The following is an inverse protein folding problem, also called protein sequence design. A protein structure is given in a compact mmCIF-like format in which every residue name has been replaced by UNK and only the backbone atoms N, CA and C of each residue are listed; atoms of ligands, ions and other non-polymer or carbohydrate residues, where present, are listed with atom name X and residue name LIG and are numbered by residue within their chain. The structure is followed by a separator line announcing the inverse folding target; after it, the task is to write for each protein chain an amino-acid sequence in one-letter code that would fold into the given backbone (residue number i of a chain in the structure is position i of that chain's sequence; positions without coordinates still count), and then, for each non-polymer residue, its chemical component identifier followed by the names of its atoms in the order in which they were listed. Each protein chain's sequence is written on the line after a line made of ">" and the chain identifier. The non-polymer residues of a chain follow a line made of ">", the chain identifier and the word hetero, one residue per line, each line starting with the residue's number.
data_IF_564935891869
#
_entry.id   IF_564935891869
#
_cell.length_a   1.000
_cell.length_b   1.000
_cell.length_c   1.000
_cell.angle_alpha   90.00
_cell.angle_beta   90.00
_cell.angle_gamma   90.00
#
_symmetry.space_group_name_H-M   'P 1'
#
loop_
_entity.id
_entity.type
_entity.pdbx_description
1 polymer ?
#
# COMPACT_ATOMS: atom_id res chain seq x y z
N UNK A 1 19.07 4.78 -7.32
CA UNK A 1 18.28 5.40 -6.71
C UNK A 1 16.98 4.97 -6.66
N UNK A 2 15.78 4.55 -5.73
CA UNK A 2 14.47 4.56 -6.27
C UNK A 2 13.66 5.34 -5.60
N UNK A 3 12.31 4.60 -6.15
CA UNK A 3 11.08 5.81 -5.69
C UNK A 3 10.11 5.07 -4.81
N UNK A 4 10.77 4.64 -3.39
CA UNK A 4 10.71 3.73 -2.21
C UNK A 4 9.58 4.44 -1.56
N UNK A 5 8.07 3.89 -1.09
CA UNK A 5 7.23 3.70 -0.35
C UNK A 5 6.82 2.75 0.60
N UNK A 6 6.28 2.83 1.51
CA UNK A 6 5.43 2.01 2.27
C UNK A 6 3.60 2.13 2.61
N UNK A 7 3.11 1.34 1.83
CA UNK A 7 1.37 1.44 2.40
C UNK A 7 1.20 0.25 4.07
N UNK A 8 0.33 0.97 4.73
CA UNK A 8 -0.25 0.13 5.77
C UNK A 8 -1.49 -0.23 4.77
N UNK A 9 -2.28 -1.38 4.87
CA UNK A 9 -3.11 -1.84 4.56
C UNK A 9 -4.31 -2.35 6.23
N UNK A 10 -4.96 -1.71 6.52
CA UNK A 10 -5.72 -2.18 7.88
C UNK A 10 -6.84 -2.57 7.10
N UNK A 11 -7.15 -3.60 8.40
CA UNK A 11 -8.54 -4.80 8.19
C UNK A 11 -8.71 -4.85 9.69
N UNK A 12 -9.93 -5.74 10.08
CA UNK A 12 -10.36 -5.24 11.61
C UNK A 12 -9.25 -6.46 12.52
N UNK A 13 -8.86 -6.89 11.87
CA UNK A 13 -7.82 -7.80 12.78
C UNK A 13 -6.12 -7.86 12.78
N UNK A 14 -5.72 -6.52 12.28
CA UNK A 14 -4.51 -6.09 11.75
C UNK A 14 -4.16 -5.37 10.80
N UNK A 15 -2.91 -5.97 9.83
CA UNK A 15 -2.20 -4.76 8.90
C UNK A 15 -1.88 -5.55 8.16
N UNK A 16 -1.65 -5.54 6.74
CA UNK A 16 -0.83 -6.09 5.94
C UNK A 16 0.07 -4.86 5.64
N UNK A 17 1.06 -4.96 5.16
CA UNK A 17 2.26 -3.40 4.51
C UNK A 17 2.47 -4.02 3.34
N UNK A 18 2.50 -3.30 2.50
CA UNK A 18 2.68 -3.10 0.86
C UNK A 18 3.91 -2.40 0.47
N UNK A 19 4.93 -2.63 -0.09
CA UNK A 19 6.28 -2.05 -0.33
C UNK A 19 6.27 -1.90 -1.83
N UNK A 20 6.95 -1.03 -2.71
CA UNK A 20 7.50 -0.50 -3.85
C UNK A 20 8.64 -0.01 -4.13
N UNK A 21 9.50 0.05 -4.96
CA UNK A 21 10.42 0.62 -4.89
C UNK A 21 10.46 1.80 -6.14
N UNK A 22 9.49 1.72 -6.92
CA UNK A 22 9.64 2.38 -8.45
C UNK A 22 8.30 3.31 -8.28
N UNK A 23 7.31 3.23 -7.25
CA UNK A 23 5.93 3.86 -7.69
C UNK A 23 5.63 4.91 -6.53
N UNK A 24 6.83 5.23 -5.51
CA UNK A 24 6.49 5.73 -3.95
C UNK A 24 5.78 6.85 -4.26
N UNK A 25 6.18 7.86 -5.13
CA UNK A 25 4.74 9.18 -5.14
C UNK A 25 3.68 8.88 -5.89
N UNK A 26 3.40 7.62 -6.45
CA UNK A 26 2.37 7.45 -7.16
C UNK A 26 1.85 6.69 -6.08
N UNK A 27 2.14 6.41 -4.96
CA UNK A 27 1.68 5.58 -4.20
C UNK A 27 -0.27 5.58 -3.83
N UNK A 28 -0.29 6.95 -3.23
CA UNK A 28 -1.23 8.15 -2.73
C UNK A 28 -2.40 7.48 -3.61
N UNK A 29 -2.46 8.16 -4.82
CA UNK A 29 -3.02 7.70 -5.84
C UNK A 29 -3.46 6.42 -6.24
N UNK A 30 -2.97 5.74 -6.26
CA UNK A 30 -2.93 4.03 -6.51
C UNK A 30 -3.79 3.66 -5.14
N UNK A 31 -3.40 3.76 -4.10
CA UNK A 31 -4.34 3.52 -2.52
C UNK A 31 -5.76 3.59 -3.07
N UNK A 32 -5.92 5.45 -2.99
CA UNK A 32 -7.54 5.87 -3.90
C UNK A 32 -8.18 4.73 -4.46
N UNK A 33 -7.68 4.35 -5.58
CA UNK A 33 -7.94 3.32 -7.03
C UNK A 33 -8.76 2.34 -6.03
N UNK A 34 -7.68 1.72 -6.01
CA UNK A 34 -7.62 0.26 -4.97
C UNK A 34 -9.03 0.10 -3.94
N UNK A 35 -8.79 1.23 -3.16
CA UNK A 35 -9.79 1.18 -1.77
C UNK A 35 -11.27 1.33 -2.62
N UNK A 36 -11.32 2.49 -3.55
CA UNK A 36 -12.31 2.45 -4.22
C UNK A 36 -13.37 1.17 -5.17
N UNK A 37 -12.04 -0.07 -5.61
CA UNK A 37 -12.21 -0.90 -6.19
C UNK A 37 -12.69 -2.12 -5.53
N UNK A 38 -12.08 -2.18 -3.67
CA UNK A 38 -12.43 -2.86 -2.93
C UNK A 38 -14.00 -2.64 -2.29
N UNK A 39 -14.43 -1.33 -2.19
CA UNK A 39 -15.93 -0.75 -2.07
C UNK A 39 -17.23 -1.65 -2.00
N UNK A 40 -17.27 -2.96 -3.03
CA UNK A 40 -18.15 -3.50 -3.31
C UNK A 40 -18.02 -4.66 -2.11
N UNK A 41 -16.77 -4.95 -1.42
CA UNK A 41 -16.64 -6.13 -0.68
C UNK A 41 -16.26 -5.08 0.60
N UNK A 42 -16.08 -4.03 1.10
CA UNK A 42 -15.72 -3.50 2.25
C UNK A 42 -15.98 -3.96 3.57
N UNK A 43 -17.11 -4.62 3.53
CA UNK A 43 -17.71 -5.41 4.71
C UNK A 43 -17.34 -6.64 5.16
N UNK A 44 -16.42 -7.30 3.61
CA UNK A 44 -15.97 -8.66 3.72
C UNK A 44 -14.28 -8.48 3.69
N UNK A 45 -13.59 -8.36 4.43
CA UNK A 45 -12.22 -8.20 4.96
C UNK A 45 -11.09 -8.88 4.04
N UNK A 46 -11.07 -10.34 4.22
CA UNK A 46 -10.47 -11.34 2.94
C UNK A 46 -10.56 -10.89 1.22
N UNK A 47 -11.64 -10.43 1.42
CA UNK A 47 -11.77 -10.36 -0.30
C UNK A 47 -11.37 -8.77 -0.53
N UNK A 48 -11.93 -7.43 0.30
CA UNK A 48 -10.99 -6.71 0.33
C UNK A 48 -9.94 -6.31 0.05
N UNK A 49 -9.37 -6.83 1.36
CA UNK A 49 -7.81 -7.14 1.10
C UNK A 49 -7.33 -7.71 0.02
N UNK A 50 -7.45 -8.81 -0.87
CA UNK A 50 -7.54 -9.25 -1.71
C UNK A 50 -7.59 -8.43 -3.20
N UNK A 51 -8.56 -7.47 -2.96
CA UNK A 51 -8.63 -6.56 -4.02
C UNK A 51 -7.72 -5.44 -4.26
N UNK A 52 -7.46 -4.70 -2.88
CA UNK A 52 -6.77 -4.15 -3.05
C UNK A 52 -5.35 -4.61 -2.98
N UNK A 53 -4.60 -5.84 -2.73
CA UNK A 53 -2.86 -6.49 -2.75
C UNK A 53 -3.14 -6.43 -4.31
N UNK A 54 -3.94 -6.85 -4.88
CA UNK A 54 -4.08 -7.35 -6.91
C UNK A 54 -4.14 -6.39 -7.11
N UNK A 55 -4.61 -5.13 -7.06
CA UNK A 55 -4.75 -3.78 -7.61
C UNK A 55 -3.68 -3.07 -7.37
N UNK A 56 -2.90 -3.28 -6.35
CA UNK A 56 -1.24 -2.49 -6.34
C UNK A 56 -0.14 -3.36 -7.02
N UNK A 57 -0.61 -5.19 -7.13
CA UNK A 57 0.34 -5.37 -7.72
C UNK A 57 0.32 -4.85 -9.15
N UNK A 58 -0.77 -4.60 -9.91
CA UNK A 58 -1.42 -4.40 -10.80
C UNK A 58 -0.34 -3.29 -11.54
N UNK A 59 -0.62 -2.43 -10.14
CA UNK A 59 -1.11 -0.57 -11.07
C UNK A 59 0.37 -0.15 -11.05
N UNK A 60 1.55 -1.05 -10.15
CA UNK A 60 2.91 -0.84 -9.96
C UNK A 60 3.40 -1.39 -11.79
N UNK A 61 3.00 -2.50 -11.80
CA UNK A 61 3.60 -3.13 -13.33
C UNK A 61 4.60 -3.78 -12.90
N UNK A 62 5.12 -3.87 -11.48
CA UNK A 62 7.16 -4.84 -11.04
C UNK A 62 6.42 -6.18 -10.92
N UNK A 63 5.54 -6.83 -10.62
CA UNK A 63 5.32 -8.06 -10.19
C UNK A 63 6.19 -8.89 -10.76
N UNK A 64 6.71 -8.82 -12.16
CA UNK A 64 7.76 -9.93 -12.70
C UNK A 64 9.34 -9.30 -12.28
N UNK A 65 9.58 -8.62 -11.97
CA UNK A 65 10.89 -7.42 -11.66
C UNK A 65 11.37 -7.94 -10.71
N UNK A 66 12.76 -7.87 -10.91
CA UNK A 66 14.03 -8.64 -9.77
C UNK A 66 13.65 -7.55 -8.46
N UNK A 67 13.58 -6.31 -9.19
CA UNK A 67 13.45 -5.06 -7.65
C UNK A 67 11.81 -4.45 -8.43
N UNK A 68 10.92 -4.60 -7.39
CA UNK A 68 9.80 -4.09 -7.87
C UNK A 68 8.70 -3.58 -6.47
N UNK A 69 7.62 -4.29 -6.38
CA UNK A 69 6.49 -4.26 -5.13
C UNK A 69 6.08 -5.36 -4.78
N UNK A 70 5.85 -5.65 -3.38
CA UNK A 70 5.58 -6.63 -2.87
C UNK A 70 4.75 -6.41 -1.32
N UNK A 71 4.76 -7.54 -0.55
CA UNK A 71 4.05 -7.50 0.68
C UNK A 71 5.40 -7.86 1.53
N UNK A 72 5.25 -6.98 2.65
CA UNK A 72 6.24 -7.29 3.96
C UNK A 72 5.50 -7.43 5.11
N UNK A 73 5.88 -7.64 6.34
CA UNK A 73 5.57 -8.26 7.42
C UNK A 73 6.29 -6.58 8.60
N UNK A 74 5.25 -5.76 9.30
CA UNK A 74 5.91 -5.06 10.06
C UNK A 74 7.04 -5.79 11.03
N UNK A 75 8.31 -5.30 11.94
CA UNK A 75 8.76 -4.00 11.93
C UNK A 75 9.77 -3.84 10.42
N UNK A 76 10.10 -4.90 9.79
CA UNK A 76 11.18 -5.08 8.56
C UNK A 76 10.70 -4.38 7.51
N UNK A 77 10.34 -2.97 7.74
CA UNK A 77 10.09 -1.86 6.67
C UNK A 77 11.10 -1.67 5.73
N UNK A 78 11.08 -1.73 4.41
CA UNK A 78 12.19 -1.42 3.82
C UNK A 78 11.69 0.39 3.30
N UNK A 79 11.94 1.16 4.17
CA UNK A 79 11.19 2.53 4.19
C UNK A 79 12.50 3.56 4.74
N UNK A 80 13.50 3.42 4.66
CA UNK A 80 14.35 4.62 5.08
C UNK A 80 14.34 5.77 4.69
N UNK A 81 13.05 5.97 4.03
CA UNK A 81 12.95 7.26 3.78
C UNK A 81 11.96 8.05 4.41
N UNK A 82 11.39 7.34 5.05
CA UNK A 82 10.15 7.62 6.05
C UNK A 82 10.00 7.41 7.46
N UNK A 83 11.20 7.21 8.34
CA UNK A 83 11.47 6.60 9.44
C UNK A 83 10.78 5.24 9.33
N UNK A 84 11.20 3.91 8.61
CA UNK A 84 10.26 2.86 8.94
C UNK A 84 8.69 2.58 8.96
N UNK A 85 8.07 4.00 8.75
CA UNK A 85 7.16 4.35 9.13
C UNK A 85 6.19 4.45 7.34
N UNK A 86 4.50 3.51 7.83
CA UNK A 86 4.14 3.77 6.53
C UNK A 86 3.96 5.54 5.66
N UNK A 87 4.34 5.77 4.55
CA UNK A 87 3.42 6.60 3.86
C UNK A 87 2.49 6.88 3.31
N UNK A 88 1.62 5.76 2.98
CA UNK A 88 0.21 5.68 3.21
C UNK A 88 -0.68 4.66 3.71
N UNK A 89 -1.27 5.01 4.22
CA UNK A 89 -2.77 3.80 5.09
C UNK A 89 -3.78 3.98 4.58
N UNK A 90 -4.22 2.75 3.99
CA UNK A 90 -5.52 2.26 3.33
C UNK A 90 -6.15 1.67 4.21
N UNK A 91 -7.30 2.50 5.33
CA UNK A 91 -8.19 1.77 6.35
C UNK A 91 -9.27 1.27 5.32
N UNK A 92 -8.84 -0.09 5.62
CA UNK A 92 -10.57 -0.89 4.79
C UNK A 92 -11.75 -0.90 5.87
N UNK A 93 -11.17 -0.68 7.36
CA UNK A 93 -12.50 -0.17 8.55
C UNK A 93 -13.03 0.99 8.22
N UNK A 94 -12.37 1.95 8.45
CA UNK A 94 -12.73 3.29 7.92
C UNK A 94 -13.48 3.84 6.77
N UNK A 95 -12.96 2.84 5.56
CA UNK A 95 -12.83 3.01 4.58
C UNK A 95 -12.14 4.32 3.76
N UNK A 96 -11.18 4.85 4.03
CA UNK A 96 -10.62 6.13 3.79
C UNK A 96 -8.86 5.81 3.42
N UNK A 97 -8.50 6.74 2.92
CA UNK A 97 -6.27 6.85 2.44
C UNK A 97 -6.35 7.85 3.56
N UNK A 98 -5.12 8.18 4.20
CA UNK A 98 -4.20 8.57 4.73
C UNK A 98 -3.14 8.86 4.50
N UNK A 99 -2.57 9.87 3.72
CA UNK A 99 -0.96 9.85 3.39
C UNK A 99 -0.27 10.69 4.79
N UNK A 100 0.90 9.77 5.37
CA UNK A 100 1.36 9.90 6.62
C UNK A 100 3.07 10.52 6.85
N UNK A 101 3.36 10.87 4.97
CA UNK A 101 4.76 11.57 4.59
C UNK A 101 4.81 10.90 3.12
N UNK A 102 5.24 11.95 2.12
CA UNK A 102 6.70 12.32 2.03
C UNK A 102 6.59 13.56 1.17
N UNK A 103 6.74 14.79 2.11
CA UNK A 103 7.19 16.40 1.19
C UNK A 103 8.19 15.77 -0.07
N UNK A 104 8.00 16.15 -1.49
CA UNK A 104 9.20 15.78 -2.39
C UNK A 104 10.06 17.36 -1.98
N UNK A 105 11.24 16.75 -1.66
CA UNK A 105 12.67 17.40 -1.39
C UNK A 105 12.74 17.36 -3.11
#
# INVERSE_FOLDING_TARGET
>A
MGDRAVAEIKVKDGSLYFYTHWCGSELPKFAEIVLKSAAPRIDDDPYALRIVVDGLIKLTGTRDSETGSGLLLHPNVEDSYNDDKPSVIIDLVANEVRTTGHSAS
#
